data_IF_876252446468
#
_entry.id   IF_876252446468
#
_cell.length_a   1.000
_cell.length_b   1.000
_cell.length_c   1.000
_cell.angle_alpha   90.00
_cell.angle_beta   90.00
_cell.angle_gamma   90.00
#
_symmetry.space_group_name_H-M   'P 1'
#
loop_
_entity.id
_entity.type
_entity.pdbx_description
1 polymer ?
#
# COMPACT_ATOMS: atom_id res chain seq x y z
N UNK A 1 -24.48 10.48 4.58
CA UNK A 1 -22.86 9.66 4.94
C UNK A 1 -22.69 8.16 5.22
N UNK A 2 -23.10 7.31 4.23
CA UNK A 2 -22.61 6.03 4.32
C UNK A 2 -21.60 5.51 5.49
N UNK A 3 -21.68 5.32 6.65
CA UNK A 3 -20.79 4.66 6.98
C UNK A 3 -20.59 2.58 6.83
N UNK A 4 -19.76 2.20 6.21
CA UNK A 4 -19.33 1.16 6.36
C UNK A 4 -18.87 0.56 7.85
N UNK A 5 -18.97 -1.04 7.82
CA UNK A 5 -19.65 -1.26 8.95
C UNK A 5 -18.52 -1.47 10.16
N UNK A 6 -17.20 -0.76 9.40
CA UNK A 6 -15.50 -0.44 10.24
C UNK A 6 -15.38 0.78 10.67
N UNK A 7 -16.64 1.58 10.61
CA UNK A 7 -16.51 3.30 10.71
C UNK A 7 -16.00 3.99 10.45
N UNK A 8 -14.96 3.64 9.15
CA UNK A 8 -14.49 4.24 8.64
C UNK A 8 -14.65 5.13 7.82
N UNK A 9 -14.71 6.33 7.66
CA UNK A 9 -15.34 7.35 6.93
C UNK A 9 -14.41 7.67 5.87
N UNK A 10 -14.87 7.55 4.81
CA UNK A 10 -13.91 7.67 3.18
C UNK A 10 -14.95 8.64 2.78
N UNK A 11 -14.54 9.93 2.36
CA UNK A 11 -15.43 10.89 1.64
C UNK A 11 -15.00 10.07 -0.02
N UNK A 12 -16.24 8.89 0.18
CA UNK A 12 -16.12 8.56 -1.71
C UNK A 12 -15.74 9.16 -3.05
N UNK A 13 -16.07 10.61 -3.26
CA UNK A 13 -15.95 11.73 -4.37
C UNK A 13 -14.51 11.82 -4.44
N UNK A 14 -13.73 11.87 -3.30
CA UNK A 14 -12.08 12.12 -3.51
C UNK A 14 -11.08 10.87 -3.64
N UNK A 15 -11.65 9.79 -3.35
CA UNK A 15 -11.50 8.44 -3.16
C UNK A 15 -11.56 7.14 -4.24
N UNK A 16 -12.19 8.07 -5.31
CA UNK A 16 -12.49 7.38 -6.08
C UNK A 16 -11.33 6.58 -7.27
N UNK A 17 -10.41 7.44 -7.10
CA UNK A 17 -8.82 7.01 -8.77
C UNK A 17 -8.10 5.84 -7.43
N UNK A 18 -8.28 5.54 -6.40
CA UNK A 18 -6.97 4.99 -5.87
C UNK A 18 -7.92 3.53 -6.34
N UNK A 19 -9.85 3.96 -5.93
CA UNK A 19 -10.07 2.33 -6.15
C UNK A 19 -10.59 2.49 -7.23
N UNK A 20 -10.88 3.16 -8.54
CA UNK A 20 -10.94 2.88 -10.06
C UNK A 20 -9.34 1.99 -10.66
N UNK A 21 -8.40 2.89 -10.22
CA UNK A 21 -6.63 2.68 -10.35
C UNK A 21 -5.76 1.66 -9.81
N UNK A 22 -6.19 0.19 -9.60
CA UNK A 22 -5.76 -0.44 -8.70
C UNK A 22 -4.38 -0.71 -9.45
N UNK A 23 -3.71 -0.03 -9.82
CA UNK A 23 -2.21 0.07 -10.77
C UNK A 23 -1.24 -1.87 -9.77
N UNK A 24 -1.12 -1.18 -8.38
CA UNK A 24 0.01 -2.20 -8.07
C UNK A 24 -0.62 -3.63 -7.01
N UNK A 25 -2.03 -3.51 -6.93
CA UNK A 25 -2.77 -4.42 -6.37
C UNK A 25 -2.96 -5.60 -7.38
N UNK A 26 -3.00 -6.66 -6.75
CA UNK A 26 -2.46 -8.28 -7.45
C UNK A 26 -3.56 -9.29 -6.77
N UNK A 27 -4.03 -10.17 -7.81
CA UNK A 27 -4.83 -10.79 -7.62
C UNK A 27 -4.32 -12.15 -6.39
N UNK A 28 -3.14 -12.51 -7.20
CA UNK A 28 -2.25 -13.77 -7.03
C UNK A 28 -1.06 -13.29 -6.94
N UNK A 29 0.13 -14.00 -6.24
CA UNK A 29 1.73 -13.99 -6.76
C UNK A 29 2.17 -13.63 -7.76
N UNK A 30 2.32 -12.25 -8.37
CA UNK A 30 3.19 -12.37 -9.53
C UNK A 30 4.72 -13.07 -10.13
N UNK A 31 4.66 -13.71 -11.22
CA UNK A 31 5.88 -14.06 -11.90
C UNK A 31 6.79 -12.84 -11.62
N UNK A 32 8.21 -13.58 -11.19
CA UNK A 32 9.17 -12.90 -11.15
C UNK A 32 9.07 -12.07 -9.47
N UNK A 33 8.15 -11.73 -8.29
CA UNK A 33 8.21 -10.89 -7.37
C UNK A 33 8.66 -12.41 -6.45
N UNK A 34 9.05 -12.38 -5.36
CA UNK A 34 8.96 -12.25 -3.95
C UNK A 34 7.77 -12.24 -3.23
N UNK A 35 7.25 -12.80 -1.97
CA UNK A 35 6.83 -12.09 -0.91
C UNK A 35 7.34 -11.88 0.18
N UNK A 36 7.69 -10.59 0.16
CA UNK A 36 8.44 -10.39 1.71
C UNK A 36 7.62 -9.76 2.95
N UNK A 37 6.02 -9.71 3.04
CA UNK A 37 5.29 -9.81 4.22
C UNK A 37 4.22 -10.12 4.02
N UNK A 38 3.93 -10.49 5.41
CA UNK A 38 2.16 -10.66 5.38
C UNK A 38 2.42 -10.35 6.64
N UNK A 39 0.83 -9.67 6.70
CA UNK A 39 0.70 -8.54 7.58
C UNK A 39 -0.97 -8.77 8.11
N UNK A 40 -1.14 -8.83 9.08
CA UNK A 40 -2.45 -9.17 9.51
C UNK A 40 -2.88 -7.59 10.85
N UNK A 41 -3.88 -6.43 9.93
CA UNK A 41 -4.21 -5.55 11.02
C UNK A 41 -5.57 -5.38 11.22
N UNK A 42 -6.69 -5.63 12.24
CA UNK A 42 -7.62 -5.43 12.56
C UNK A 42 -8.22 -6.78 11.84
N UNK A 43 -7.94 -7.81 11.98
CA UNK A 43 -8.67 -8.71 11.03
C UNK A 43 -8.40 -8.87 9.61
N UNK A 44 -7.51 -8.20 8.80
CA UNK A 44 -7.35 -7.71 7.73
C UNK A 44 -5.94 -8.35 7.32
N UNK A 45 -5.53 -8.93 5.95
CA UNK A 45 -4.74 -9.40 5.53
C UNK A 45 -3.98 -8.58 4.23
N UNK A 46 -2.83 -8.13 4.53
CA UNK A 46 -1.85 -7.32 3.45
C UNK A 46 -0.69 -8.46 3.37
N UNK A 47 -0.44 -8.38 2.25
CA UNK A 47 0.70 -9.39 1.62
C UNK A 47 1.90 -8.13 0.41
N UNK A 48 2.73 -8.19 0.92
CA UNK A 48 3.87 -7.17 -0.06
C UNK A 48 4.95 -8.20 -0.73
N UNK A 49 4.85 -7.53 -2.18
CA UNK A 49 5.35 -8.87 -2.94
C UNK A 49 6.70 -7.50 -3.40
N UNK A 50 8.04 -7.98 -3.66
CA UNK A 50 8.77 -7.53 -4.46
C UNK A 50 9.52 -7.94 -5.34
N UNK A 51 10.41 -6.93 -6.53
CA UNK A 51 10.93 -7.89 -7.40
C UNK A 51 12.49 -6.56 -7.31
N UNK A 52 13.58 -7.41 -7.34
CA UNK A 52 14.98 -6.35 -7.70
C UNK A 52 14.57 -5.89 -8.72
N UNK A 53 15.60 -4.73 -9.10
CA UNK A 53 15.33 -4.48 -10.40
C UNK A 53 16.64 -4.72 -11.44
N UNK A 54 18.12 -5.79 -10.69
CA UNK A 54 18.32 -6.47 -11.40
C UNK A 54 17.76 -7.67 -12.05
N UNK A 55 16.72 -8.10 -11.31
CA UNK A 55 16.01 -9.17 -12.01
C UNK A 55 14.71 -9.05 -12.85
N UNK A 56 14.35 -7.47 -12.33
CA UNK A 56 13.44 -6.51 -13.79
C UNK A 56 13.82 -7.14 -15.04
N UNK A 57 12.39 -8.00 -15.45
CA UNK A 57 12.63 -7.76 -17.00
C UNK A 57 12.00 -6.62 -17.66
N UNK A 58 11.98 -6.12 -18.58
CA UNK A 58 12.13 -4.69 -19.78
C UNK A 58 10.41 -4.77 -19.08
N UNK A 59 9.28 -5.83 -18.87
CA UNK A 59 8.40 -5.81 -19.00
C UNK A 59 7.63 -5.45 -17.94
N UNK A 60 8.47 -5.11 -16.54
CA UNK A 60 7.74 -4.89 -15.27
C UNK A 60 7.94 -3.79 -14.64
N UNK A 61 6.77 -2.97 -14.57
CA UNK A 61 6.57 -1.22 -14.46
C UNK A 61 7.40 -1.04 -12.83
N UNK A 62 6.56 -1.64 -12.05
CA UNK A 62 6.96 -1.52 -10.61
C UNK A 62 7.03 -2.42 -9.99
N UNK A 63 8.70 -2.16 -9.03
CA UNK A 63 8.93 -2.82 -7.90
C UNK A 63 8.21 -3.55 -6.80
N UNK A 64 7.27 -3.13 -6.27
CA UNK A 64 6.93 -3.21 -5.28
C UNK A 64 5.04 -3.58 -5.67
N UNK A 65 4.32 -4.22 -5.01
CA UNK A 65 3.09 -4.68 -5.30
C UNK A 65 2.39 -5.22 -3.63
N UNK A 66 1.06 -5.17 -3.85
CA UNK A 66 0.65 -5.90 -2.84
C UNK A 66 -1.01 -6.33 -3.30
N UNK A 67 -1.25 -7.72 -2.48
CA UNK A 67 -2.46 -8.24 -1.99
C UNK A 67 -3.07 -8.12 -0.71
N UNK A 68 -4.74 -7.35 -0.68
CA UNK A 68 -4.97 -7.41 0.73
C UNK A 68 -6.09 -7.53 0.69
N UNK A 69 -6.74 -7.79 1.67
CA UNK A 69 -8.24 -8.11 1.83
C UNK A 69 -9.11 -7.01 1.34
N UNK A 70 -10.75 -6.81 1.22
CA UNK A 70 -11.47 -6.21 0.32
C UNK A 70 -12.05 -4.26 1.02
N UNK A 71 -10.64 -4.01 1.87
CA UNK A 71 -11.21 -3.15 2.72
C UNK A 71 -10.60 -1.39 1.71
N UNK A 72 -12.02 -0.63 1.06
CA UNK A 72 -11.18 0.43 0.49
C UNK A 72 -10.15 1.34 1.31
N UNK A 73 -10.20 1.27 2.38
CA UNK A 73 -9.03 2.14 3.60
C UNK A 73 -7.81 1.42 2.98
N UNK A 74 -7.21 0.34 3.22
CA UNK A 74 -6.47 -0.15 3.06
C UNK A 74 -5.90 0.09 1.76
N UNK A 75 -6.83 -0.69 0.19
CA UNK A 75 -6.54 -0.58 -0.88
C UNK A 75 -5.80 1.29 -1.04
N UNK A 76 -6.20 2.10 -0.98
CA UNK A 76 -6.37 3.58 -0.68
C UNK A 76 -4.90 4.03 -0.40
N UNK A 77 -4.44 3.49 0.73
CA UNK A 77 -3.16 3.53 1.32
C UNK A 77 -1.82 3.18 1.19
N UNK A 78 -2.53 1.36 0.32
CA UNK A 78 -1.40 0.48 -0.68
C UNK A 78 -1.23 1.38 -1.45
N UNK A 79 -1.96 1.70 -2.52
CA UNK A 79 -1.95 2.28 -3.78
C UNK A 79 -0.76 3.43 -3.36
N UNK A 80 -1.01 4.49 -2.55
CA UNK A 80 -0.34 5.71 -2.66
C UNK A 80 1.07 5.50 -2.09
N UNK A 81 1.55 4.68 -1.00
CA UNK A 81 2.37 3.99 -0.82
C UNK A 81 2.97 3.51 -1.58
N UNK A 82 2.51 2.43 -2.52
CA UNK A 82 3.20 1.38 -3.63
C UNK A 82 3.67 3.29 -4.67
N UNK A 83 2.55 3.81 -5.45
CA UNK A 83 3.25 5.14 -5.87
C UNK A 83 4.32 5.70 -5.57
N UNK A 84 4.39 5.69 -4.41
CA UNK A 84 5.23 6.96 -3.79
C UNK A 84 6.78 6.02 -3.81
N UNK A 85 6.55 5.04 -3.34
CA UNK A 85 7.93 3.91 -3.65
C UNK A 85 8.18 3.79 -4.81
N UNK A 86 7.35 3.70 -5.62
CA UNK A 86 7.82 3.22 -7.35
C UNK A 86 8.57 4.81 -7.80
N UNK A 87 8.18 6.24 -7.25
CA UNK A 87 9.01 7.30 -7.58
C UNK A 87 10.00 7.31 -7.11
N UNK A 88 10.13 6.94 -6.05
CA UNK A 88 11.76 6.98 -4.91
C UNK A 88 12.29 6.59 -4.56
N UNK A 89 12.04 5.21 -4.32
CA UNK A 89 12.78 3.65 -4.43
C UNK A 89 12.94 3.82 -3.10
N UNK A 90 12.70 4.62 -1.91
CA UNK A 90 12.46 4.42 -1.01
C UNK A 90 11.42 5.52 -0.06
N UNK A 91 11.02 5.01 1.01
CA UNK A 91 9.81 5.37 1.77
C UNK A 91 9.80 5.47 3.44
N UNK A 92 10.67 6.26 4.19
CA UNK A 92 10.54 6.30 5.67
C UNK A 92 9.39 6.71 5.80
N UNK A 93 9.07 6.49 7.70
CA UNK A 93 7.77 7.06 8.20
C UNK A 93 6.90 8.42 7.64
N UNK A 94 8.44 8.83 8.40
CA UNK A 94 7.80 10.69 8.07
C UNK A 94 7.19 10.65 6.15
N UNK A 95 7.65 9.75 5.64
CA UNK A 95 7.28 10.03 3.82
C UNK A 95 6.44 9.31 3.66
N UNK A 96 5.95 8.66 4.28
CA UNK A 96 4.64 7.64 4.39
C UNK A 96 3.01 8.10 5.17
N UNK A 97 3.53 9.30 6.09
CA UNK A 97 3.07 9.95 6.68
C UNK A 97 2.26 11.44 6.01
N UNK A 98 3.26 11.85 5.50
CA UNK A 98 2.76 13.01 4.44
C UNK A 98 2.15 12.55 3.00
N UNK A 99 2.90 11.51 2.82
CA UNK A 99 1.87 10.74 1.19
C UNK A 99 0.63 10.37 1.84
N UNK A 100 0.10 9.79 2.63
CA UNK A 100 -1.26 9.43 3.44
C UNK A 100 -2.04 10.54 3.34
N UNK A 101 -1.37 11.58 4.56
CA UNK A 101 -1.86 13.08 4.78
C UNK A 101 -2.28 13.76 3.77
N UNK A 102 -1.62 13.96 2.61
CA UNK A 102 -1.88 14.67 1.14
C UNK A 102 -2.71 13.83 0.28
N UNK A 103 -3.54 12.64 0.77
CA UNK A 103 -4.95 12.27 -0.25
C UNK A 103 -6.19 13.01 0.35
N UNK A 104 -6.42 13.77 -1.03
CA UNK A 104 -7.49 14.35 -0.24
C UNK A 104 -9.15 13.54 -0.18
N UNK A 105 -9.99 14.08 0.95
CA UNK A 105 -10.82 13.03 1.78
C UNK A 105 -10.57 12.18 2.37
N UNK A 106 -9.41 11.96 2.58
CA UNK A 106 -8.81 10.88 3.31
C UNK A 106 -8.45 11.54 4.95
N UNK A 107 -9.67 11.35 5.86
CA UNK A 107 -8.86 11.05 7.18
C UNK A 107 -7.82 10.31 7.47
N UNK A 108 -6.08 10.28 8.32
CA UNK A 108 -5.84 9.12 8.62
C UNK A 108 -6.33 9.21 10.44
N UNK A 109 -6.55 7.58 10.43
CA UNK A 109 -7.00 7.83 12.06
C UNK A 109 -6.09 6.16 12.14
N UNK A 110 -6.38 5.48 13.30
CA UNK A 110 -5.48 4.75 14.10
C UNK A 110 -5.16 3.48 13.11
N UNK A 111 -5.94 3.35 12.59
CA UNK A 111 -5.84 1.91 11.48
C UNK A 111 -5.42 1.98 10.40
N UNK A 112 -5.32 3.31 9.80
CA UNK A 112 -4.44 3.82 8.65
C UNK A 112 -2.83 4.08 8.69
N UNK A 113 -2.76 4.31 10.57
CA UNK A 113 -1.13 4.69 11.18
C UNK A 113 -0.53 3.42 11.09
N UNK A 114 -1.61 2.78 11.57
CA UNK A 114 -0.61 0.75 12.14
C UNK A 114 -0.40 0.13 10.52
N UNK A 115 -1.07 0.85 9.32
CA UNK A 115 -1.19 0.36 8.24
C UNK A 115 0.39 0.80 7.96
N UNK A 116 0.75 1.66 7.70
CA UNK A 116 1.87 3.05 7.44
C UNK A 116 3.21 2.22 8.05
N UNK A 117 3.17 2.01 9.64
CA UNK A 117 3.91 1.33 10.36
C UNK A 117 4.30 0.34 9.88
N UNK A 118 3.44 -0.70 9.93
CA UNK A 118 3.61 -2.00 9.34
C UNK A 118 4.15 -2.25 8.20
N UNK A 119 3.70 -1.31 7.22
CA UNK A 119 4.88 -1.23 5.94
C UNK A 119 6.21 -0.77 5.51
N UNK A 120 6.06 0.38 6.43
CA UNK A 120 7.97 0.25 6.65
C UNK A 120 8.84 0.09 7.28
N UNK A 121 8.35 -0.53 8.57
CA UNK A 121 8.96 -1.86 9.25
C UNK A 121 9.31 -2.51 8.28
N UNK A 122 8.42 -3.54 7.68
CA UNK A 122 8.57 -4.65 6.93
C UNK A 122 9.34 -4.51 5.49
N UNK A 123 9.74 -2.77 4.97
CA UNK A 123 10.29 -2.80 4.21
C UNK A 123 11.95 -2.58 4.45
N UNK A 124 11.76 -1.68 5.63
CA UNK A 124 12.89 -1.98 6.20
C UNK A 124 13.71 -3.66 6.45
N UNK A 125 13.04 -4.28 7.03
CA UNK A 125 13.39 -5.42 8.04
C UNK A 125 13.81 -6.49 6.47
N UNK A 126 13.33 -6.23 5.77
CA UNK A 126 13.69 -7.00 4.75
C UNK A 126 14.77 -5.92 3.64
N UNK A 127 15.54 -5.23 3.76
CA UNK A 127 16.44 -4.54 3.55
C UNK A 127 16.15 -4.22 1.73
N UNK A 128 14.81 -3.70 1.80
CA UNK A 128 14.15 -3.25 0.26
C UNK A 128 14.63 -1.92 -0.12
N UNK A 129 15.19 -1.19 0.84
CA UNK A 129 15.68 -0.03 0.78
C UNK A 129 16.95 0.10 2.09
N UNK A 130 18.11 0.95 1.99
CA UNK A 130 18.97 1.50 2.90
C UNK A 130 19.22 2.95 2.46
#
# INVERSE_FOLDING_TARGET
>A
MIKDNCGCVVERKYASDFLSRQIFRVNKKPKGYEKIAEIQIDGRTLELYYINKEEKKEEEEYPLKYKCSECPLLIIVMEALCEKYAENKHIDFDTAIKTVDNIKGLTRNQFVTSVIKQVVSKLEENSIYN
#
